data_IF_717341518363
#
_entry.id   IF_717341518363
#
_cell.length_a   1.000
_cell.length_b   1.000
_cell.length_c   1.000
_cell.angle_alpha   90.00
_cell.angle_beta   90.00
_cell.angle_gamma   90.00
#
_symmetry.space_group_name_H-M   'P 1'
#
loop_
_entity.id
_entity.type
_entity.pdbx_description
1 polymer ?
#
# COMPACT_ATOMS: atom_id res chain seq x y z
N UNK A 1 15.48 5.63 3.71
CA UNK A 1 16.45 5.35 2.61
C UNK A 1 15.66 4.15 1.70
N UNK A 2 14.97 4.46 1.10
CA UNK A 2 14.66 3.15 0.39
C UNK A 2 15.50 2.64 -0.69
N UNK A 3 16.20 1.34 -0.77
CA UNK A 3 16.99 0.81 -1.55
C UNK A 3 15.99 0.34 -2.83
N UNK A 4 15.90 1.23 -3.96
CA UNK A 4 15.55 0.57 -5.36
C UNK A 4 16.63 -0.04 -6.23
N UNK A 5 16.04 -1.48 -5.95
CA UNK A 5 16.85 -2.37 -6.66
C UNK A 5 16.18 -2.75 -8.12
N UNK A 6 17.23 -1.77 -8.61
CA UNK A 6 16.53 -2.15 -10.28
C UNK A 6 17.27 -2.82 -10.87
N UNK A 7 16.61 -4.11 -11.36
CA UNK A 7 16.43 -5.13 -12.08
C UNK A 7 16.63 -4.42 -13.39
N UNK A 8 17.55 -4.20 -14.18
CA UNK A 8 17.41 -3.61 -15.82
C UNK A 8 18.60 -5.21 -16.29
N UNK A 9 17.45 -6.00 -17.24
CA UNK A 9 17.69 -7.14 -18.56
C UNK A 9 17.01 -6.98 -18.99
N UNK A 10 16.65 -5.92 -20.62
CA UNK A 10 16.53 -6.94 -21.97
C UNK A 10 17.01 -6.49 -23.12
N UNK A 11 18.10 -7.74 -23.32
CA UNK A 11 18.81 -6.82 -24.52
C UNK A 11 17.50 -7.55 -25.67
N UNK A 12 17.99 -5.52 -26.49
CA UNK A 12 17.39 -5.76 -27.55
C UNK A 12 18.17 -5.71 -29.04
N UNK A 13 18.44 -6.76 -29.19
CA UNK A 13 19.43 -7.30 -30.44
C UNK A 13 18.72 -6.38 -31.97
N UNK A 14 19.82 -5.77 -32.33
CA UNK A 14 19.13 -4.38 -33.30
C UNK A 14 18.40 -4.97 -34.82
N UNK A 15 17.62 -3.87 -35.62
CA UNK A 15 17.27 -3.77 -36.65
C UNK A 15 17.67 -2.01 -37.57
N UNK A 16 18.48 -1.90 -38.19
CA UNK A 16 18.57 -0.68 -38.85
C UNK A 16 17.75 -0.42 -40.53
N UNK A 17 16.90 0.40 -40.60
CA UNK A 17 16.81 0.62 -41.88
C UNK A 17 17.38 1.68 -42.36
N UNK A 18 18.13 1.90 -43.25
CA UNK A 18 18.33 2.85 -44.23
C UNK A 18 17.96 3.38 -44.87
N UNK A 19 17.44 4.46 -45.49
CA UNK A 19 17.41 5.19 -47.00
C UNK A 19 15.75 5.71 -46.88
N UNK A 20 15.73 7.08 -47.04
CA UNK A 20 14.60 7.36 -48.02
C UNK A 20 15.34 9.10 -47.92
N UNK A 21 15.66 9.53 -48.78
CA UNK A 21 16.56 11.08 -49.12
C UNK A 21 15.63 11.45 -50.14
N UNK A 22 14.68 12.54 -50.04
CA UNK A 22 14.53 13.28 -50.99
C UNK A 22 14.30 14.98 -50.57
N UNK A 23 15.52 15.31 -51.21
CA UNK A 23 15.39 16.71 -51.32
C UNK A 23 14.54 17.77 -51.72
N UNK A 24 13.82 18.97 -51.03
CA UNK A 24 13.40 19.71 -51.59
C UNK A 24 14.29 21.61 -50.90
N UNK A 25 14.44 22.37 -51.84
CA UNK A 25 15.63 23.29 -51.86
C UNK A 25 14.54 24.11 -51.60
N UNK A 26 14.57 25.28 -50.42
CA UNK A 26 14.22 26.85 -50.53
C UNK A 26 14.59 27.00 -49.27
N UNK A 27 15.31 28.21 -49.81
CA UNK A 27 16.09 29.40 -48.67
C UNK A 27 15.44 30.24 -48.73
N UNK A 28 14.76 30.72 -47.84
CA UNK A 28 14.90 32.23 -47.64
C UNK A 28 15.35 32.85 -46.46
N UNK A 29 16.26 34.27 -47.26
CA UNK A 29 16.46 35.00 -46.13
C UNK A 29 16.75 34.75 -44.55
N UNK A 30 17.89 34.99 -44.03
CA UNK A 30 17.96 35.24 -43.18
C UNK A 30 17.27 36.23 -42.62
N UNK A 31 15.84 36.66 -41.67
CA UNK A 31 15.81 37.93 -40.47
C UNK A 31 16.63 37.56 -39.61
N UNK A 32 17.37 37.94 -38.70
CA UNK A 32 17.47 37.78 -37.08
C UNK A 32 16.35 38.61 -36.25
N UNK A 33 15.58 37.85 -35.96
CA UNK A 33 14.48 38.17 -35.14
C UNK A 33 15.67 38.04 -34.00
N UNK A 34 15.38 38.80 -32.63
CA UNK A 34 16.20 38.67 -31.71
C UNK A 34 15.05 37.93 -30.87
N UNK A 35 14.77 36.69 -30.83
CA UNK A 35 14.41 36.40 -30.12
C UNK A 35 15.32 36.44 -28.76
N UNK A 36 14.75 36.49 -27.78
CA UNK A 36 15.22 36.47 -26.73
C UNK A 36 14.82 34.71 -26.27
N UNK A 37 16.02 33.84 -26.23
CA UNK A 37 15.46 32.51 -25.64
C UNK A 37 15.38 32.61 -24.30
N UNK A 38 13.72 32.87 -24.13
CA UNK A 38 13.52 32.01 -22.89
C UNK A 38 13.17 31.03 -22.76
N UNK A 39 13.89 29.99 -22.20
CA UNK A 39 14.03 29.05 -22.39
C UNK A 39 12.76 28.97 -21.51
N UNK A 40 11.52 28.22 -20.89
CA UNK A 40 11.03 27.93 -19.95
C UNK A 40 11.33 27.02 -19.35
N UNK A 41 12.29 27.21 -18.17
CA UNK A 41 12.88 25.87 -17.33
C UNK A 41 11.83 25.77 -16.40
N UNK A 42 11.47 24.81 -16.87
CA UNK A 42 10.39 23.52 -16.37
C UNK A 42 11.21 23.17 -15.22
N UNK A 43 11.28 24.42 -14.47
CA UNK A 43 11.70 24.31 -12.53
C UNK A 43 10.64 23.64 -11.97
N UNK A 44 10.26 22.58 -11.81
CA UNK A 44 9.31 22.06 -11.13
C UNK A 44 10.33 21.41 -10.46
N UNK A 45 10.59 22.18 -9.65
CA UNK A 45 11.03 22.80 -7.82
C UNK A 45 9.97 21.52 -7.20
N UNK A 46 10.59 20.60 -7.05
CA UNK A 46 10.24 19.31 -6.34
C UNK A 46 10.61 19.97 -4.66
N UNK A 47 9.84 20.76 -3.93
CA UNK A 47 9.90 20.93 -3.09
C UNK A 47 9.89 19.50 -2.18
N UNK A 48 11.51 18.50 -2.27
CA UNK A 48 11.46 17.69 -1.14
C UNK A 48 11.20 18.75 0.49
N UNK A 49 10.49 18.60 0.85
CA UNK A 49 10.24 18.51 2.38
C UNK A 49 11.84 18.48 3.13
N UNK A 50 12.08 19.35 3.75
CA UNK A 50 13.30 19.43 4.47
C UNK A 50 13.36 17.98 5.30
N UNK A 51 14.31 17.15 4.98
CA UNK A 51 14.82 15.77 5.81
C UNK A 51 15.55 16.31 7.48
N UNK A 52 14.19 16.49 8.20
CA UNK A 52 14.41 17.10 9.73
C UNK A 52 14.79 15.40 9.65
N UNK A 53 15.89 15.67 9.91
CA UNK A 53 16.61 14.58 10.43
C UNK A 53 16.66 14.54 12.18
N UNK A 54 15.58 14.69 12.48
CA UNK A 54 14.87 13.71 13.87
C UNK A 54 15.56 12.30 14.25
N UNK A 55 16.37 12.58 14.44
CA UNK A 55 17.33 11.23 15.13
C UNK A 55 16.25 10.24 15.92
N UNK A 56 15.76 9.37 15.37
CA UNK A 56 15.66 7.45 15.64
C UNK A 56 16.15 6.71 14.62
N UNK A 57 17.08 6.14 14.62
CA UNK A 57 17.52 4.69 13.91
C UNK A 57 16.69 3.92 13.86
N UNK A 58 15.00 3.81 14.37
CA UNK A 58 14.80 2.94 14.16
C UNK A 58 13.48 2.97 13.47
N UNK A 59 13.53 1.72 12.41
CA UNK A 59 12.65 1.52 11.17
C UNK A 59 11.13 1.03 11.80
N UNK A 60 10.96 1.20 12.72
CA UNK A 60 9.66 0.81 13.65
C UNK A 60 8.21 1.02 12.61
N UNK A 61 8.26 2.52 12.14
CA UNK A 61 7.32 3.23 11.72
C UNK A 61 7.75 2.55 9.99
N UNK A 62 8.71 2.59 9.67
CA UNK A 62 8.70 1.79 8.23
C UNK A 62 8.45 0.13 7.91
N UNK A 63 8.62 -0.35 9.31
CA UNK A 63 8.06 -1.91 9.41
C UNK A 63 6.96 -2.01 9.98
N UNK A 64 6.39 -1.52 10.33
CA UNK A 64 5.02 -1.18 10.76
C UNK A 64 3.81 -0.72 9.17
N UNK A 65 4.61 0.54 8.54
CA UNK A 65 3.57 0.18 7.26
C UNK A 65 3.80 -1.19 6.46
N UNK A 66 4.83 -1.42 6.04
CA UNK A 66 5.67 -3.12 5.52
C UNK A 66 4.30 -4.19 6.28
N UNK A 67 4.29 -4.10 7.28
CA UNK A 67 3.20 -5.15 7.84
C UNK A 67 2.25 -4.65 7.72
N UNK A 68 1.50 -3.61 7.84
CA UNK A 68 0.29 -3.31 7.42
C UNK A 68 0.19 -3.96 6.06
N UNK A 69 0.64 -3.42 4.71
CA UNK A 69 0.50 -4.16 3.43
C UNK A 69 0.25 -5.37 3.46
N UNK A 70 1.97 -6.34 3.69
CA UNK A 70 1.97 -7.37 4.20
C UNK A 70 0.49 -8.19 4.63
N UNK A 71 -0.22 -7.85 5.53
CA UNK A 71 -1.27 -8.19 5.97
C UNK A 71 -2.89 -8.70 5.47
N UNK A 72 -2.62 -7.22 4.75
CA UNK A 72 -3.62 -7.02 3.84
C UNK A 72 -3.36 -7.93 2.48
N UNK A 73 -1.99 -8.10 1.81
CA UNK A 73 -2.06 -9.67 0.50
C UNK A 73 -2.49 -10.64 1.19
N UNK A 74 -1.72 -10.90 2.85
CA UNK A 74 -2.23 -12.25 3.40
C UNK A 74 -4.08 -12.14 3.32
N UNK A 75 -4.38 -11.41 4.22
CA UNK A 75 -6.14 -11.35 3.75
C UNK A 75 -6.83 -11.61 2.49
N UNK A 76 -6.56 -10.82 1.85
CA UNK A 76 -6.90 -10.94 0.21
C UNK A 76 -6.65 -12.45 -0.16
N UNK A 77 -5.70 -13.37 -0.19
CA UNK A 77 -5.51 -14.32 0.17
C UNK A 77 -5.91 -15.48 0.79
N UNK A 78 -6.00 -14.91 2.03
CA UNK A 78 -7.41 -16.04 2.59
C UNK A 78 -8.57 -16.33 2.24
N UNK A 79 -9.22 -15.05 1.45
CA UNK A 79 -10.75 -15.17 1.43
C UNK A 79 -10.90 -16.18 0.16
N UNK A 80 -9.69 -16.30 -1.23
CA UNK A 80 -10.56 -17.44 -1.85
C UNK A 80 -10.30 -18.68 -0.87
N UNK A 81 -8.92 -18.76 -0.66
CA UNK A 81 -8.39 -19.98 0.06
C UNK A 81 -9.06 -20.64 1.15
N UNK A 82 -9.98 -19.79 2.04
CA UNK A 82 -11.24 -20.15 2.57
C UNK A 82 -12.75 -20.66 1.90
N UNK A 83 -12.54 -20.32 1.04
CA UNK A 83 -13.80 -20.96 -0.37
C UNK A 83 -13.36 -22.29 -0.20
N UNK A 84 -12.29 -22.46 -0.70
CA UNK A 84 -12.02 -23.92 -1.46
C UNK A 84 -11.31 -24.63 -0.15
N UNK A 85 -10.95 -24.51 0.95
CA UNK A 85 -9.92 -25.06 2.36
C UNK A 85 -10.79 -24.65 3.13
N UNK A 86 -11.82 -25.02 3.63
CA UNK A 86 -12.80 -24.39 4.78
C UNK A 86 -12.25 -25.41 6.01
N UNK A 87 -11.68 -24.79 6.92
CA UNK A 87 -11.55 -25.81 8.32
C UNK A 87 -10.72 -25.01 9.37
N UNK A 88 -10.55 -25.48 10.29
CA UNK A 88 -9.94 -24.57 11.69
C UNK A 88 -9.03 -23.87 11.74
N UNK A 89 -7.84 -24.73 10.58
CA UNK A 89 -6.56 -23.64 10.14
C UNK A 89 -7.10 -22.54 9.94
N UNK A 90 -7.85 -21.89 8.66
CA UNK A 90 -8.16 -21.37 8.00
C UNK A 90 -9.09 -20.65 8.84
N UNK A 91 -9.93 -20.79 9.56
CA UNK A 91 -11.11 -20.06 10.47
C UNK A 91 -10.22 -19.24 11.70
N UNK A 92 -9.28 -19.68 12.18
CA UNK A 92 -7.77 -19.35 12.94
C UNK A 92 -7.47 -17.94 12.22
N UNK A 93 -6.44 -18.09 11.03
CA UNK A 93 -6.01 -17.95 10.49
C UNK A 93 -7.00 -16.18 9.93
N UNK A 94 -8.01 -16.53 9.65
CA UNK A 94 -8.88 -15.22 9.03
C UNK A 94 -9.56 -14.66 10.10
N UNK A 95 -9.82 -15.29 11.48
CA UNK A 95 -9.97 -14.36 12.85
C UNK A 95 -8.85 -13.46 12.90
N UNK A 96 -7.65 -14.16 12.82
CA UNK A 96 -6.70 -13.32 13.80
C UNK A 96 -6.24 -12.10 12.38
N UNK A 97 -6.18 -12.56 11.17
CA UNK A 97 -5.78 -11.51 9.94
C UNK A 97 -6.86 -10.76 9.72
N UNK A 98 -8.42 -10.70 9.75
CA UNK A 98 -9.21 -10.06 10.18
C UNK A 98 -9.09 -8.50 11.19
N UNK A 99 -8.83 -9.93 12.22
CA UNK A 99 -8.93 -8.94 13.32
C UNK A 99 -7.84 -7.87 13.48
N UNK A 100 -6.55 -8.30 13.07
CA UNK A 100 -5.51 -7.25 13.07
C UNK A 100 -5.12 -6.50 12.02
N UNK A 101 -5.78 -6.66 11.07
CA UNK A 101 -5.66 -5.94 9.72
C UNK A 101 -7.03 -4.19 10.37
N UNK A 102 -8.11 -5.09 10.39
CA UNK A 102 -9.26 -3.90 11.32
C UNK A 102 -8.35 -3.13 12.35
N UNK A 103 -7.48 -3.80 13.44
CA UNK A 103 -7.30 -2.71 14.26
C UNK A 103 -5.92 -2.20 13.93
N UNK A 104 -5.25 -2.23 12.97
CA UNK A 104 -4.13 -1.26 12.30
C UNK A 104 -4.85 -0.08 11.44
N UNK A 105 -5.66 -0.58 10.76
CA UNK A 105 -6.71 -0.10 9.99
C UNK A 105 -7.54 1.31 10.69
N UNK A 106 -8.36 0.80 11.62
CA UNK A 106 -8.85 1.43 12.99
C UNK A 106 -7.93 2.13 13.28
N UNK A 107 -6.64 2.23 13.91
CA UNK A 107 -5.62 3.27 14.40
C UNK A 107 -4.88 4.11 13.45
N UNK A 108 -5.19 4.07 12.10
CA UNK A 108 -4.95 5.02 11.61
C UNK A 108 -5.91 6.29 11.82
N UNK A 109 -7.21 5.69 11.14
CA UNK A 109 -8.62 6.52 11.26
C UNK A 109 -8.67 7.26 13.03
N UNK A 110 -7.77 6.85 13.67
CA UNK A 110 -7.81 7.68 15.19
C UNK A 110 -6.64 8.33 15.34
N UNK A 111 -5.61 8.34 14.68
CA UNK A 111 -4.51 8.85 14.47
C UNK A 111 -4.76 10.57 13.60
N UNK A 112 -5.80 9.91 12.60
CA UNK A 112 -5.94 10.92 11.70
C UNK A 112 -7.08 12.02 12.33
N UNK A 113 -7.54 11.52 13.34
CA UNK A 113 -9.29 12.53 13.34
C UNK A 113 -9.49 12.42 15.08
N UNK A 114 -8.72 11.91 15.77
CA UNK A 114 -8.54 11.75 17.72
C UNK A 114 -7.66 13.05 17.73
N UNK A 115 -7.93 14.34 18.47
CA UNK A 115 -7.00 15.14 18.58
C UNK A 115 -6.89 15.18 20.18
N UNK A 116 -5.63 15.49 20.73
CA UNK A 116 -5.38 15.65 22.03
C UNK A 116 -5.00 14.46 22.63
N UNK A 117 -4.05 14.21 23.39
CA UNK A 117 -3.07 13.56 24.41
C UNK A 117 -4.39 12.19 24.85
N UNK A 118 -4.66 13.05 25.73
CA UNK A 118 -5.62 12.54 26.61
C UNK A 118 -6.60 11.61 25.77
N UNK A 119 -7.33 11.73 24.70
CA UNK A 119 -8.60 11.44 24.00
C UNK A 119 -7.87 10.57 23.01
N UNK A 120 -6.16 10.86 22.37
CA UNK A 120 -6.06 9.58 21.93
C UNK A 120 -5.48 8.09 23.14
N UNK A 121 -5.21 8.79 23.93
CA UNK A 121 -4.72 7.62 24.67
C UNK A 121 -6.07 6.64 25.16
N UNK A 122 -7.59 7.32 25.24
CA UNK A 122 -8.60 6.63 25.60
C UNK A 122 -9.28 5.86 24.19
N UNK A 123 -8.41 6.65 23.38
CA UNK A 123 -9.28 5.88 21.93
C UNK A 123 -8.59 4.46 21.68
N UNK A 124 -6.99 4.84 22.04
CA UNK A 124 -6.54 3.40 21.96
C UNK A 124 -6.45 2.69 22.70
N UNK A 125 -6.85 2.34 24.32
CA UNK A 125 -7.31 1.72 24.87
C UNK A 125 -8.63 1.29 24.32
N UNK A 126 -9.76 2.04 24.31
CA UNK A 126 -10.96 1.32 23.73
C UNK A 126 -10.38 0.31 22.62
N UNK A 127 -9.57 0.69 21.61
CA UNK A 127 -9.45 0.07 20.11
C UNK A 127 -8.68 -1.07 20.75
N UNK A 128 -7.91 -1.39 21.47
CA UNK A 128 -7.47 -2.33 22.29
C UNK A 128 -8.08 -3.20 22.76
N UNK A 129 -9.14 -3.02 23.61
CA UNK A 129 -9.97 -4.11 24.18
C UNK A 129 -10.84 -4.50 23.47
N UNK A 130 -11.45 -3.62 21.95
CA UNK A 130 -12.08 -4.25 20.96
C UNK A 130 -11.88 -4.85 20.46
N UNK A 131 -10.40 -4.75 19.93
CA UNK A 131 -10.36 -6.04 19.31
C UNK A 131 -9.93 -6.98 19.89
N UNK A 132 -9.36 -6.84 21.57
CA UNK A 132 -8.98 -8.18 22.17
C UNK A 132 -10.39 -8.22 22.50
N UNK A 133 -11.51 -7.99 22.48
CA UNK A 133 -12.88 -8.65 22.93
C UNK A 133 -13.43 -9.44 21.23
N UNK A 134 -13.13 -8.58 20.03
CA UNK A 134 -13.53 -9.41 18.95
C UNK A 134 -12.34 -10.54 18.89
N UNK A 135 -11.38 -10.56 18.72
CA UNK A 135 -10.24 -11.86 18.91
C UNK A 135 -10.84 -12.71 19.00
N UNK A 136 -10.73 -12.66 21.12
CA UNK A 136 -11.29 -13.77 21.63
C UNK A 136 -13.06 -14.16 21.50
N UNK A 137 -13.44 -13.35 20.82
CA UNK A 137 -15.07 -13.64 20.40
C UNK A 137 -15.18 -14.57 19.61
N UNK A 138 -14.23 -13.93 18.15
CA UNK A 138 -14.22 -15.05 16.83
C UNK A 138 -13.40 -16.35 17.30
N UNK A 139 -12.12 -16.07 18.24
CA UNK A 139 -11.91 -17.69 18.29
C UNK A 139 -12.76 -18.48 19.20
N UNK A 140 -13.44 -17.54 20.19
CA UNK A 140 -14.29 -18.76 20.94
C UNK A 140 -15.26 -19.54 20.22
N UNK A 141 -16.46 -18.64 19.08
CA UNK A 141 -16.85 -19.16 18.19
C UNK A 141 -16.55 -20.37 17.07
N UNK A 142 -15.19 -19.96 17.06
CA UNK A 142 -14.89 -20.96 15.94
C UNK A 142 -14.14 -22.34 16.91
N UNK A 143 -13.94 -22.12 18.31
CA UNK A 143 -13.55 -23.32 19.16
C UNK A 143 -15.02 -23.99 19.40
N UNK A 144 -16.29 -23.71 19.96
CA UNK A 144 -17.14 -23.85 20.61
C UNK A 144 -19.10 -24.07 19.41
N UNK A 145 -18.27 -23.71 18.35
CA UNK A 145 -19.58 -23.62 17.54
C UNK A 145 -18.65 -24.28 15.97
N UNK A 146 -19.69 -23.76 15.04
CA UNK A 146 -19.48 -24.11 13.95
C UNK A 146 -18.30 -23.91 12.83
N UNK A 147 -17.48 -22.48 13.39
CA UNK A 147 -16.46 -22.36 13.17
C UNK A 147 -16.72 -21.01 11.30
N UNK A 148 -16.08 -19.74 11.14
CA UNK A 148 -16.29 -18.81 10.66
C UNK A 148 -16.55 -19.33 9.26
N UNK A 149 -15.99 -19.83 8.42
CA UNK A 149 -16.39 -20.75 7.24
C UNK A 149 -17.74 -21.29 6.88
N UNK A 150 -17.39 -22.27 7.87
CA UNK A 150 -18.85 -23.06 7.94
C UNK A 150 -20.17 -21.77 8.51
N UNK A 151 -19.62 -21.09 9.18
CA UNK A 151 -20.72 -20.38 9.78
C UNK A 151 -21.55 -19.28 8.19
N UNK A 152 -20.33 -18.72 7.60
CA UNK A 152 -20.70 -18.32 6.28
C UNK A 152 -21.27 -19.20 4.93
N UNK A 153 -21.00 -20.44 5.16
CA UNK A 153 -21.54 -21.50 3.99
C UNK A 153 -22.95 -21.68 4.80
N UNK A 154 -23.55 -21.73 5.83
CA UNK A 154 -25.06 -22.09 6.65
C UNK A 154 -25.87 -20.73 6.36
N UNK A 155 -25.17 -19.58 6.49
CA UNK A 155 -25.96 -18.44 6.30
C UNK A 155 -26.04 -18.07 4.67
N UNK A 156 -24.92 -18.47 3.95
CA UNK A 156 -25.79 -18.44 2.43
C UNK A 156 -26.38 -19.11 1.92
N UNK A 157 -26.59 -20.37 2.42
CA UNK A 157 -27.14 -21.52 2.34
C UNK A 157 -29.08 -21.45 2.74
N UNK A 158 -29.20 -20.22 3.51
CA UNK A 158 -30.81 -19.88 3.32
C UNK A 158 -31.07 -19.51 2.60
#
# INVERSE_FOLDING_TARGET
MAAIVRLSSVCRRGVKPLFYQRSLLVRPVVVQHKEHEQRPLLTARIHSSQALHAGSGSKAASLHWTAERVLSVVLLALGPAAYFNPGPVMDYSLAAALVLHGHWGLGQVLTDYVHGETKVRIANVGLFVLSTVTFAGLCYFNYNDVGLCKAVALLWSK
#
